data_IF_008288747260
#
_entry.id   IF_008288747260
#
_cell.length_a   1.000
_cell.length_b   1.000
_cell.length_c   1.000
_cell.angle_alpha   90.00
_cell.angle_beta   90.00
_cell.angle_gamma   90.00
#
_symmetry.space_group_name_H-M   'P 1'
#
loop_
_entity.id
_entity.type
_entity.pdbx_description
1 polymer ?
#
# COMPACT_ATOMS: atom_id res chain seq x y z
N UNK A 1 -4.21 -4.76 -4.58
CA UNK A 1 -3.96 -3.50 -4.32
C UNK A 1 -4.20 -2.41 -5.29
N UNK A 2 -5.23 -1.44 -5.12
CA UNK A 2 -6.17 -0.99 -6.30
C UNK A 2 -6.85 -1.45 -6.87
N UNK A 3 -7.85 -0.86 -8.09
CA UNK A 3 -8.71 -1.48 -8.92
C UNK A 3 -8.33 -2.05 -9.81
N UNK A 4 -7.94 -3.62 -9.49
CA UNK A 4 -8.10 -4.72 -10.45
C UNK A 4 -8.99 -4.83 -11.49
N UNK A 5 -10.06 -4.38 -11.01
CA UNK A 5 -11.51 -5.15 -12.23
C UNK A 5 -11.52 -4.46 -13.50
N UNK A 6 -10.44 -2.64 -13.38
CA UNK A 6 -10.67 -1.58 -14.43
C UNK A 6 -9.56 -2.11 -15.50
N UNK A 7 -10.26 -2.51 -16.68
CA UNK A 7 -9.15 -2.94 -17.78
C UNK A 7 -8.16 -1.97 -17.99
N UNK A 8 -7.53 -2.13 -17.90
CA UNK A 8 -6.10 -1.02 -18.27
C UNK A 8 -5.67 -0.01 -17.50
N UNK A 9 -6.17 -0.23 -16.15
CA UNK A 9 -5.91 0.17 -14.94
C UNK A 9 -4.48 -0.25 -14.18
N UNK A 10 -3.53 1.01 -13.70
CA UNK A 10 -2.80 0.27 -12.59
C UNK A 10 -3.67 -0.17 -10.94
N UNK A 11 -2.50 -1.29 -10.50
CA UNK A 11 -3.03 -2.18 -9.71
C UNK A 11 -1.66 -3.03 -9.20
N UNK A 12 -1.65 -3.30 -7.62
CA UNK A 12 -0.32 -3.86 -7.07
C UNK A 12 -0.84 -5.00 -6.59
N UNK A 13 0.07 -6.49 -6.96
CA UNK A 13 -0.15 -7.41 -6.35
C UNK A 13 1.06 -7.92 -5.15
N UNK A 14 0.93 -7.96 -4.16
CA UNK A 14 1.85 -8.53 -3.70
C UNK A 14 1.69 -9.89 -3.45
N UNK A 15 3.34 -10.58 -3.63
CA UNK A 15 3.60 -11.86 -4.06
C UNK A 15 4.53 -12.08 -3.46
N UNK A 16 4.76 -13.61 -3.08
CA UNK A 16 5.79 -13.83 -2.62
C UNK A 16 7.16 -13.58 -2.41
N UNK A 17 7.45 -13.10 -3.90
CA UNK A 17 8.64 -12.36 -4.77
C UNK A 17 8.88 -10.89 -4.53
N UNK A 18 7.72 -10.41 -4.64
CA UNK A 18 7.87 -9.20 -5.06
C UNK A 18 6.68 -8.72 -4.92
N UNK A 19 6.69 -6.95 -4.70
CA UNK A 19 5.51 -6.45 -5.59
C UNK A 19 5.43 -6.25 -7.17
N UNK A 20 4.48 -6.83 -7.78
CA UNK A 20 4.26 -7.07 -8.82
C UNK A 20 3.19 -5.77 -8.97
N UNK A 21 3.72 -4.89 -10.13
CA UNK A 21 3.22 -3.76 -10.60
C UNK A 21 2.13 -3.93 -12.26
N UNK A 22 0.90 -4.41 -12.02
CA UNK A 22 0.00 -4.23 -13.29
C UNK A 22 -0.01 -3.13 -13.95
N UNK A 23 0.22 -2.90 -15.18
CA UNK A 23 0.06 -1.46 -16.32
C UNK A 23 -0.94 -2.06 -17.26
N UNK A 24 -1.31 -1.12 -17.71
CA UNK A 24 -1.81 -1.01 -19.15
C UNK A 24 -1.51 -2.04 -20.70
N UNK A 25 0.16 -2.24 -20.55
CA UNK A 25 0.71 -3.12 -21.41
C UNK A 25 1.50 -4.11 -20.52
N UNK A 26 1.61 -5.21 -21.13
CA UNK A 26 2.81 -6.60 -20.42
C UNK A 26 4.02 -5.79 -20.31
N UNK A 27 4.29 -4.80 -21.74
CA UNK A 27 5.92 -4.51 -21.20
C UNK A 27 5.78 -2.87 -20.35
N UNK A 28 4.87 -3.02 -19.94
CA UNK A 28 5.14 -2.00 -18.46
C UNK A 28 4.85 -2.22 -17.23
N UNK A 29 4.51 -4.00 -17.11
CA UNK A 29 4.66 -4.56 -16.37
C UNK A 29 5.74 -4.68 -15.44
N UNK A 30 6.05 -4.32 -13.98
CA UNK A 30 7.51 -4.60 -13.01
C UNK A 30 6.89 -5.22 -11.76
N UNK A 31 8.03 -6.60 -11.51
CA UNK A 31 8.10 -6.93 -10.53
C UNK A 31 9.41 -6.13 -9.53
N UNK A 32 8.93 -5.80 -8.41
CA UNK A 32 9.81 -4.91 -7.60
C UNK A 32 10.30 -6.05 -6.32
N UNK A 33 11.38 -7.17 -6.64
CA UNK A 33 11.43 -8.24 -5.34
C UNK A 33 11.58 -7.35 -4.28
N UNK A 34 11.13 -8.41 -3.36
CA UNK A 34 11.52 -7.81 -1.92
C UNK A 34 12.61 -7.40 -1.27
N UNK A 35 13.54 -8.22 -1.94
CA UNK A 35 15.14 -8.69 -1.62
C UNK A 35 15.42 -6.50 -2.05
N UNK A 36 14.67 -6.09 -3.07
CA UNK A 36 15.66 -4.80 -3.52
C UNK A 36 15.30 -4.04 -2.56
N UNK A 37 14.20 -3.78 -1.82
CA UNK A 37 13.31 -2.85 -0.87
C UNK A 37 14.40 -2.29 0.29
N UNK A 38 15.04 -1.22 0.64
CA UNK A 38 15.60 -0.98 1.88
C UNK A 38 14.91 -0.69 2.91
N UNK A 39 14.56 0.38 2.89
CA UNK A 39 13.99 1.11 4.15
C UNK A 39 12.05 1.17 4.79
N UNK A 40 12.09 0.08 3.94
CA UNK A 40 10.16 -0.28 3.82
C UNK A 40 9.47 0.42 2.69
N UNK A 41 8.19 0.68 2.54
CA UNK A 41 7.47 1.03 2.12
C UNK A 41 6.49 2.02 2.67
N UNK A 42 6.67 3.32 2.00
CA UNK A 42 5.60 4.34 2.58
C UNK A 42 4.35 4.00 1.20
N UNK A 43 3.15 4.91 2.36
CA UNK A 43 1.87 4.76 1.66
C UNK A 43 1.24 5.96 1.44
N UNK A 44 0.91 6.88 0.42
CA UNK A 44 0.23 8.22 0.19
C UNK A 44 -1.24 7.60 -1.21
N UNK A 45 -2.63 8.60 -0.98
CA UNK A 45 -3.51 8.74 -1.63
C UNK A 45 -3.55 10.30 -1.74
N UNK A 46 -4.08 10.23 -3.24
CA UNK A 46 -4.08 11.34 -3.73
C UNK A 46 -3.40 12.06 -5.08
N UNK A 47 -3.12 13.04 -5.47
CA UNK A 47 -2.03 13.37 -6.38
C UNK A 47 -1.04 14.64 -5.60
N UNK A 48 -0.06 13.57 -5.47
CA UNK A 48 1.49 14.37 -5.55
C UNK A 48 2.44 13.76 -6.79
N UNK A 49 2.02 13.94 -8.04
CA UNK A 49 3.02 15.87 -8.16
C UNK A 49 2.37 16.24 -9.26
N UNK A 50 1.62 17.63 -9.19
CA UNK A 50 1.78 18.66 -10.41
C UNK A 50 3.02 19.72 -10.43
N UNK A 51 3.55 19.39 -11.71
CA UNK A 51 4.03 20.28 -11.80
C UNK A 51 3.50 21.81 -11.69
N UNK A 52 4.25 22.77 -10.76
CA UNK A 52 3.74 24.13 -10.65
C UNK A 52 2.87 24.35 -11.11
N UNK A 53 1.64 24.89 -10.43
CA UNK A 53 0.51 25.98 -10.48
C UNK A 53 -0.65 25.82 -10.94
N UNK A 54 -1.47 24.57 -10.08
CA UNK A 54 -2.90 24.31 -9.90
C UNK A 54 -3.03 23.37 -8.82
N UNK A 55 -3.30 24.19 -7.25
CA UNK A 55 -4.12 23.73 -6.57
C UNK A 55 -5.47 23.94 -6.44
N UNK A 56 -6.46 22.97 -7.19
CA UNK A 56 -7.77 23.31 -6.56
C UNK A 56 -7.92 22.91 -4.83
N UNK A 57 -8.72 23.38 -4.22
CA UNK A 57 -8.80 22.50 -2.83
C UNK A 57 -9.14 21.46 -2.65
N UNK A 58 -10.44 20.85 -3.88
CA UNK A 58 -11.24 19.80 -3.85
C UNK A 58 -10.00 18.36 -4.46
N UNK A 59 -8.88 18.82 -4.64
CA UNK A 59 -8.13 17.80 -5.01
C UNK A 59 -7.37 16.79 -3.97
N UNK A 60 -7.47 17.20 -2.45
CA UNK A 60 -7.11 16.56 -1.31
C UNK A 60 -8.16 15.61 -0.53
N UNK A 61 -9.42 15.64 -1.00
CA UNK A 61 -10.59 15.20 -0.40
C UNK A 61 -10.68 13.57 -0.79
N UNK A 62 -10.36 13.15 -0.06
CA UNK A 62 -11.14 11.17 -0.33
C UNK A 62 -12.37 11.62 -0.68
N UNK A 63 -13.06 11.88 -1.70
CA UNK A 63 -14.67 11.35 -1.95
C UNK A 63 -14.95 12.58 -2.98
N UNK A 64 -14.74 12.04 -4.21
CA UNK A 64 -15.98 12.72 -5.39
C UNK A 64 -17.02 11.73 -5.78
N UNK A 65 -18.26 12.50 -5.44
CA UNK A 65 -19.64 11.72 -5.86
C UNK A 65 -19.92 11.65 -7.60
N UNK A 66 -20.03 10.44 -7.62
CA UNK A 66 -20.86 10.16 -9.28
C UNK A 66 -19.83 10.17 -10.01
N UNK A 67 -19.53 10.12 -11.16
CA UNK A 67 -18.86 9.34 -12.13
C UNK A 67 -17.19 9.43 -11.73
N UNK A 68 -16.76 10.03 -10.72
CA UNK A 68 -15.38 10.64 -10.48
C UNK A 68 -15.20 9.04 -9.28
N UNK A 69 -16.45 8.42 -9.05
CA UNK A 69 -15.68 7.42 -8.05
C UNK A 69 -14.54 6.43 -8.49
N UNK A 70 -13.67 5.90 -7.83
CA UNK A 70 -12.29 5.45 -8.27
C UNK A 70 -11.42 6.30 -9.41
N UNK A 71 -12.06 7.48 -9.08
CA UNK A 71 -11.14 8.39 -9.88
C UNK A 71 -9.98 9.22 -9.00
N UNK A 72 -8.55 9.09 -9.30
CA UNK A 72 -7.54 9.32 -8.06
C UNK A 72 -6.57 8.07 -8.40
N UNK A 73 -5.17 8.64 -8.10
CA UNK A 73 -3.90 7.98 -7.87
C UNK A 73 -3.74 7.56 -6.46
N UNK A 74 -2.85 6.75 -6.30
CA UNK A 74 -2.67 6.34 -4.82
C UNK A 74 -0.73 6.11 -5.12
N UNK A 75 -0.08 6.36 -4.71
CA UNK A 75 1.60 5.77 -4.66
C UNK A 75 1.95 4.36 -3.55
N UNK A 76 2.72 4.34 -4.01
CA UNK A 76 3.71 3.51 -2.66
C UNK A 76 5.04 3.96 -3.14
N UNK A 77 5.67 4.51 -2.48
CA UNK A 77 7.21 4.97 -2.35
C UNK A 77 8.01 4.31 -1.40
N UNK A 78 9.16 3.81 -2.08
CA UNK A 78 10.24 2.93 -1.40
C UNK A 78 11.43 3.10 -2.17
N UNK A 79 13.00 3.31 -0.96
CA UNK A 79 14.26 3.48 -1.61
C UNK A 79 14.37 1.67 -1.60
N UNK A 80 15.30 1.42 -3.00
CA UNK A 80 15.30 0.27 -3.60
C UNK A 80 16.95 0.54 -4.15
N UNK A 81 17.63 -0.68 -3.45
CA UNK A 81 18.90 -1.20 -3.47
C UNK A 81 19.20 -1.50 -4.93
N UNK A 82 20.66 -1.08 -5.13
CA UNK A 82 21.70 -1.79 -6.42
C UNK A 82 20.68 -0.99 -7.25
N UNK A 83 20.80 -0.33 -8.38
CA UNK A 83 20.97 1.20 -7.47
C UNK A 83 20.54 1.58 -6.48
N UNK A 84 20.81 2.64 -5.83
CA UNK A 84 19.99 3.59 -5.02
C UNK A 84 19.09 4.33 -5.74
N UNK A 85 17.96 4.14 -5.47
CA UNK A 85 16.82 5.04 -6.24
C UNK A 85 15.51 4.81 -5.26
N UNK A 86 14.78 6.20 -5.39
CA UNK A 86 13.29 5.75 -5.05
C UNK A 86 12.46 5.60 -6.33
N UNK A 87 11.61 4.68 -5.83
CA UNK A 87 10.72 3.90 -7.02
C UNK A 87 9.50 4.52 -6.20
N UNK A 88 8.58 4.75 -7.36
CA UNK A 88 7.27 5.41 -6.90
C UNK A 88 6.15 4.24 -7.94
N UNK A 89 5.77 3.13 -6.99
CA UNK A 89 4.61 2.47 -7.79
C UNK A 89 3.51 3.22 -8.07
N UNK A 90 3.06 3.44 -8.45
CA UNK A 90 1.43 4.00 -8.60
C UNK A 90 0.16 2.91 -8.74
N UNK A 91 -0.83 3.56 -8.51
CA UNK A 91 -1.89 2.17 -8.48
C UNK A 91 -3.10 3.43 -8.62
N UNK A 92 -4.86 2.84 -9.67
CA UNK A 92 -5.81 3.94 -9.43
C UNK A 92 -6.29 3.15 -8.08
N UNK A 93 -7.18 4.09 -7.87
CA UNK A 93 -7.83 3.82 -6.90
C UNK A 93 -8.97 3.04 -6.71
N UNK A 94 -8.90 2.20 -5.73
CA UNK A 94 -9.92 1.28 -5.58
C UNK A 94 -11.51 1.24 -5.33
N UNK A 95 -12.88 1.08 -6.11
CA UNK A 95 -14.22 1.68 -6.14
C UNK A 95 -14.63 2.16 -4.92
N UNK A 96 -14.17 0.71 -3.83
CA UNK A 96 -14.88 0.52 -2.07
C UNK A 96 -14.22 2.11 -1.52
N UNK A 97 -14.72 2.74 -0.65
CA UNK A 97 -14.33 3.56 -0.10
C UNK A 97 -13.82 3.10 1.75
N UNK A 98 -12.67 3.46 1.35
CA UNK A 98 -12.24 3.08 2.79
C UNK A 98 -11.67 4.53 3.46
N UNK A 99 -12.32 4.27 5.11
CA UNK A 99 -11.69 4.61 6.21
C UNK A 99 -10.77 5.06 6.06
N UNK A 100 -10.20 6.51 6.86
CA UNK A 100 -9.10 6.96 7.67
C UNK A 100 -8.36 5.33 8.48
N UNK A 101 -9.19 5.06 9.19
CA UNK A 101 -8.83 3.99 10.16
C UNK A 101 -8.65 3.25 9.36
N UNK A 102 -8.67 2.16 8.13
CA UNK A 102 -8.27 1.04 7.61
C UNK A 102 -7.09 1.90 7.07
N UNK A 103 -7.17 2.70 5.95
CA UNK A 103 -5.77 3.20 5.53
C UNK A 103 -5.22 3.63 6.64
N UNK A 104 -5.06 3.64 7.83
CA UNK A 104 -3.96 3.99 9.00
C UNK A 104 -3.86 2.37 9.45
N UNK A 105 -4.39 1.57 9.34
CA UNK A 105 -4.45 0.04 9.61
C UNK A 105 -2.91 -0.05 8.17
N UNK A 106 -3.55 0.13 7.48
CA UNK A 106 -3.19 -0.77 6.17
C UNK A 106 -1.73 -0.16 6.08
N UNK A 107 -1.10 1.27 6.82
CA UNK A 107 0.00 2.28 6.38
C UNK A 107 0.85 1.87 7.57
N UNK A 108 0.56 1.66 8.68
CA UNK A 108 0.87 0.70 9.86
C UNK A 108 1.52 -1.13 9.40
N UNK A 109 0.73 -1.49 8.54
CA UNK A 109 1.24 -2.79 8.99
C UNK A 109 2.40 -3.02 7.69
N UNK A 110 2.35 -2.19 6.66
CA UNK A 110 3.52 -1.68 5.88
C UNK A 110 5.02 -1.30 6.38
N UNK A 111 4.83 -0.07 7.24
CA UNK A 111 5.75 0.45 8.48
C UNK A 111 6.11 -1.03 9.29
N UNK A 112 5.43 -1.38 10.25
CA UNK A 112 5.87 -2.71 11.05
C UNK A 112 6.79 -3.31 10.58
N UNK A 113 6.15 -4.01 8.99
CA UNK A 113 6.54 -4.72 8.69
C UNK A 113 7.82 -4.54 7.79
N UNK A 114 8.11 -4.11 7.28
CA UNK A 114 9.56 -2.75 6.75
C UNK A 114 9.79 -2.73 8.00
N UNK A 115 10.18 -2.36 8.90
CA UNK A 115 10.87 -1.88 10.10
C UNK A 115 11.59 -3.33 10.99
N UNK A 116 10.74 -4.55 10.71
CA UNK A 116 11.18 -6.08 10.99
C UNK A 116 11.48 -6.45 9.70
N UNK A 117 12.16 -5.79 8.58
CA UNK A 117 12.71 -6.10 7.67
C UNK A 117 11.96 -7.50 7.29
N UNK A 118 10.97 -7.70 7.44
CA UNK A 118 10.11 -8.70 6.88
C UNK A 118 9.09 -8.16 5.43
N UNK A 119 9.47 -7.65 5.22
CA UNK A 119 8.03 -7.11 3.98
C UNK A 119 8.14 -8.21 2.83
N UNK A 120 8.49 -9.32 2.93
CA UNK A 120 8.33 -10.45 1.94
C UNK A 120 7.15 -11.31 2.74
N UNK A 121 6.94 -11.23 4.25
CA UNK A 121 5.67 -11.66 4.62
C UNK A 121 4.12 -10.90 3.97
N UNK A 122 4.11 -9.58 3.41
CA UNK A 122 3.47 -8.96 2.33
C UNK A 122 2.79 -10.25 1.56
N UNK A 123 3.66 -10.91 0.79
CA UNK A 123 3.57 -11.76 -0.07
C UNK A 123 2.69 -12.67 0.33
N UNK A 124 2.74 -13.53 1.36
CA UNK A 124 2.42 -14.13 2.06
C UNK A 124 0.65 -14.47 2.35
N UNK A 125 0.15 -15.36 1.64
CA UNK A 125 -1.11 -15.36 1.36
C UNK A 125 -2.45 -15.26 3.26
N UNK A 126 -1.53 -16.23 3.77
CA UNK A 126 -2.06 -17.22 5.06
C UNK A 126 -1.40 -15.85 6.13
N UNK A 127 -0.05 -15.51 6.37
CA UNK A 127 0.16 -14.52 7.13
C UNK A 127 -0.88 -13.32 7.12
N UNK A 128 -0.55 -12.69 6.18
CA UNK A 128 -1.71 -11.70 5.17
C UNK A 128 -2.98 -11.56 6.01
N UNK A 129 -3.48 -12.95 5.53
CA UNK A 129 -4.91 -13.50 6.23
C UNK A 129 -4.69 -12.91 7.51
N UNK A 130 -4.01 -13.93 8.23
CA UNK A 130 -4.17 -13.75 9.92
C UNK A 130 -4.09 -12.03 10.36
N UNK A 131 -3.17 -11.58 9.58
CA UNK A 131 -2.73 -10.02 10.00
C UNK A 131 -3.80 -9.59 9.88
N UNK A 132 -4.12 -9.42 8.99
CA UNK A 132 -6.00 -8.63 8.07
C UNK A 132 -6.96 -9.51 9.63
N UNK A 133 -6.93 -10.38 9.88
CA UNK A 133 -7.89 -10.94 10.67
C UNK A 133 -7.95 -10.08 12.16
N UNK A 134 -6.56 -10.49 12.63
CA UNK A 134 -6.48 -9.38 13.66
C UNK A 134 -6.74 -8.03 13.89
N UNK A 135 -6.20 -7.37 12.67
CA UNK A 135 -6.69 -5.94 13.08
C UNK A 135 -8.00 -5.47 13.07
N UNK A 136 -9.02 -6.64 12.32
CA UNK A 136 -10.22 -6.26 12.24
C UNK A 136 -11.00 -7.08 13.63
N UNK A 137 -10.43 -8.32 14.10
CA UNK A 137 -11.02 -8.47 15.22
C UNK A 137 -10.79 -7.44 16.47
N UNK A 138 -9.91 -6.96 16.71
CA UNK A 138 -9.50 -5.97 17.50
C UNK A 138 -9.49 -4.88 17.71
N UNK A 139 -9.73 -4.35 16.31
CA UNK A 139 -10.48 -2.78 15.78
C UNK A 139 -9.56 -1.73 16.59
N UNK A 140 -8.26 -1.37 16.17
CA UNK A 140 -7.48 -0.50 17.13
C UNK A 140 -7.81 0.55 16.32
N UNK A 141 -8.64 1.66 17.17
CA UNK A 141 -8.88 2.52 16.70
C UNK A 141 -7.61 3.62 17.39
N UNK A 142 -6.72 3.90 17.92
CA UNK A 142 -5.16 4.35 18.24
C UNK A 142 -4.22 4.06 17.92
N UNK A 143 -3.15 4.61 17.15
CA UNK A 143 -1.59 4.29 16.70
C UNK A 143 -1.26 3.93 18.11
N UNK A 144 -1.30 3.69 19.20
CA UNK A 144 -0.53 2.62 20.25
C UNK A 144 -1.30 1.57 20.40
N UNK A 145 -2.38 1.34 20.26
CA UNK A 145 -3.24 0.06 19.99
C UNK A 145 -2.71 -0.67 18.87
N UNK A 146 -2.48 0.08 17.97
CA UNK A 146 -1.88 -0.32 16.15
C UNK A 146 -1.14 -1.12 16.52
N UNK A 147 0.50 -0.13 16.85
CA UNK A 147 1.02 -0.92 17.55
C UNK A 147 1.70 -1.75 18.30
N UNK A 148 0.63 -2.04 19.06
CA UNK A 148 0.75 -3.10 20.13
C UNK A 148 -0.17 -4.06 19.41
N UNK A 149 -1.06 -4.60 18.57
CA UNK A 149 -1.25 -5.61 17.89
C UNK A 149 -0.36 -5.68 16.34
N UNK A 150 0.57 -4.75 16.20
CA UNK A 150 1.67 -4.93 15.68
C UNK A 150 2.83 -6.02 15.78
N UNK A 151 3.05 -5.69 17.32
CA UNK A 151 4.26 -6.17 18.14
C UNK A 151 4.00 -7.50 18.00
N UNK A 152 2.53 -7.97 18.95
CA UNK A 152 1.99 -9.09 19.06
C UNK A 152 1.75 -10.24 17.53
N UNK A 153 2.00 -9.33 16.26
CA UNK A 153 1.54 -10.20 15.05
C UNK A 153 2.73 -10.77 14.72
N UNK A 154 3.93 -10.10 14.93
CA UNK A 154 5.55 -10.30 14.46
C UNK A 154 6.39 -11.38 15.46
N UNK A 155 6.04 -11.17 17.05
CA UNK A 155 6.56 -11.55 17.70
C UNK A 155 6.18 -13.54 18.06
N UNK A 156 4.59 -13.27 17.75
CA UNK A 156 4.46 -15.12 17.55
C UNK A 156 4.50 -15.52 16.20
N UNK A 157 5.41 -15.25 15.84
CA UNK A 157 6.02 -15.91 14.60
C UNK A 157 7.46 -16.55 14.61
N UNK A 158 7.94 -15.94 16.34
CA UNK A 158 9.36 -16.65 16.31
C UNK A 158 9.32 -17.84 17.43
N UNK A 159 8.28 -18.24 17.42
CA UNK A 159 8.11 -19.39 18.43
C UNK A 159 7.50 -20.71 17.38
#
# INVERSE_FOLDING_TARGET
MGDCFRPGGHWLEFRPDGIYQHARTPSEELLMPWARIMLGIGFSLGAKSPQRGSVSPVGVIGGLPGPWRGVGRGYLHMTLRHPYEDWLASFDRHPRWYPMTELAQFEALLVHTGAAKELHRLGDADWLGHAVGRLKRRHPRTVRALRKVMSELLEQTET
#
